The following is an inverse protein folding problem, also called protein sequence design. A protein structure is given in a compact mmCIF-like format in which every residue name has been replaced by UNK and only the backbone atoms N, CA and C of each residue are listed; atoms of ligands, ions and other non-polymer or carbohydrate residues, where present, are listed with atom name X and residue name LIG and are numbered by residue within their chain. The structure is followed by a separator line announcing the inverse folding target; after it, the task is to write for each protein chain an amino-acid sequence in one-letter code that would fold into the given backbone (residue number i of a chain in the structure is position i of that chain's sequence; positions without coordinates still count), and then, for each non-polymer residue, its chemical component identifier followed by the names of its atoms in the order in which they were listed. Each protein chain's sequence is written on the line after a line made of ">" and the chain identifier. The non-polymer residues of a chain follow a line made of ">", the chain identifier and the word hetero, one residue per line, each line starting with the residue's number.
data_IF_082068594167
#
_entry.id   IF_082068594167
#
_cell.length_a   1.000
_cell.length_b   1.000
_cell.length_c   1.000
_cell.angle_alpha   90.00
_cell.angle_beta   90.00
_cell.angle_gamma   90.00
#
_symmetry.space_group_name_H-M   'P 1'
#
loop_
_entity.id
_entity.type
_entity.pdbx_description
1 polymer ?
#
# COMPACT_ATOMS: atom_id res chain seq x y z
N UNK A 1 3.55 -13.87 6.54
CA UNK A 1 2.10 -14.30 5.91
C UNK A 1 1.72 -13.79 4.94
N UNK A 2 0.58 -15.20 4.22
CA UNK A 2 0.71 -15.22 3.28
C UNK A 2 -0.76 -13.84 3.13
N UNK A 3 -1.05 -13.22 1.51
CA UNK A 3 -1.68 -12.52 1.46
C UNK A 3 -2.83 -12.97 1.68
N UNK A 4 -4.18 -12.13 2.18
CA UNK A 4 -5.95 -12.88 1.63
C UNK A 4 -6.72 -11.90 0.92
N UNK A 5 -6.10 -10.70 0.42
CA UNK A 5 -6.89 -9.86 0.02
C UNK A 5 -6.16 -9.15 -1.19
N UNK A 6 -7.14 -8.64 -2.07
CA UNK A 6 -6.65 -7.34 -2.84
C UNK A 6 -5.27 -6.00 -2.08
N UNK A 7 -4.97 -5.39 -2.95
CA UNK A 7 -4.23 -4.14 -1.92
C UNK A 7 -2.92 -4.23 -1.26
N UNK A 8 -2.51 -5.61 -0.49
CA UNK A 8 -1.80 -5.89 0.25
C UNK A 8 -0.40 -5.84 -0.23
N UNK A 9 0.54 -5.21 0.04
CA UNK A 9 2.00 -5.42 -0.50
C UNK A 9 2.46 -6.35 -0.29
N UNK A 10 3.00 -7.36 -0.85
CA UNK A 10 3.77 -8.76 -0.82
C UNK A 10 5.52 -8.76 -1.01
N UNK A 11 6.03 -9.76 -0.62
CA UNK A 11 7.36 -10.25 -2.09
C UNK A 11 7.07 -11.38 -1.88
N UNK A 12 8.12 -12.26 -2.42
CA UNK A 12 8.61 -13.31 -2.42
C UNK A 12 9.60 -13.98 -1.56
N UNK A 13 9.06 -14.85 -0.48
CA UNK A 13 9.50 -15.41 0.71
C UNK A 13 10.80 -16.26 -0.22
N UNK A 14 10.95 -16.48 -0.95
CA UNK A 14 12.13 -17.23 -1.30
C UNK A 14 12.09 -17.02 -3.16
N UNK A 15 12.66 -15.91 -3.04
CA UNK A 15 13.27 -15.24 -4.04
C UNK A 15 14.54 -16.25 -5.29
N UNK A 16 14.70 -16.30 -6.44
CA UNK A 16 15.58 -17.00 -6.55
C UNK A 16 16.88 -15.96 -7.04
N UNK A 17 17.86 -16.70 -7.23
CA UNK A 17 19.68 -15.64 -6.84
C UNK A 17 19.74 -14.50 -7.25
N UNK A 18 19.22 -14.51 -8.65
CA UNK A 18 19.36 -13.32 -9.38
C UNK A 18 18.29 -11.95 -9.95
N UNK A 19 16.94 -12.47 -8.40
CA UNK A 19 15.91 -11.97 -8.20
C UNK A 19 16.57 -11.13 -6.89
N UNK A 20 15.86 -9.82 -7.13
CA UNK A 20 15.83 -8.46 -5.73
C UNK A 20 15.14 -9.20 -4.80
N UNK A 21 15.78 -9.30 -3.80
CA UNK A 21 14.79 -9.91 -2.01
C UNK A 21 13.46 -9.11 -2.45
N UNK A 22 14.42 -7.66 -2.04
CA UNK A 22 13.41 -6.46 -1.95
C UNK A 22 12.30 -5.85 -2.81
N UNK A 23 12.26 -6.37 -4.09
CA UNK A 23 11.32 -6.25 -4.90
C UNK A 23 10.07 -6.71 -4.34
N UNK A 24 9.05 -4.98 -4.11
CA UNK A 24 7.19 -5.15 -3.74
C UNK A 24 6.80 -5.33 -5.22
N UNK A 25 5.39 -5.79 -4.30
CA UNK A 25 4.12 -5.87 -5.40
C UNK A 25 2.88 -5.70 -4.98
N UNK A 26 2.11 -5.27 -5.31
CA UNK A 26 0.98 -5.05 -4.80
C UNK A 26 -0.35 -6.86 -5.28
N UNK A 27 -1.01 -7.22 -4.55
CA UNK A 27 -1.62 -8.33 -4.97
C UNK A 27 -3.59 -7.24 -5.99
N UNK A 28 -3.40 -8.23 -6.62
CA UNK A 28 -4.64 -7.53 -7.56
C UNK A 28 -5.83 -8.75 -7.64
N UNK A 29 -5.80 -9.59 -7.69
CA UNK A 29 -6.95 -10.68 -7.59
C UNK A 29 -6.28 -11.89 -6.86
N UNK A 30 -6.81 -12.51 -5.98
CA UNK A 30 -6.51 -14.36 -5.42
C UNK A 30 -7.40 -14.99 -6.02
N UNK A 31 -6.82 -15.86 -7.15
CA UNK A 31 -7.87 -17.00 -7.35
C UNK A 31 -7.65 -18.23 -6.99
N UNK A 32 -8.79 -18.45 -5.80
CA UNK A 32 -8.88 -19.70 -5.60
C UNK A 32 -9.73 -21.12 -6.20
N UNK A 33 -8.36 -21.72 -7.23
CA UNK A 33 -8.68 -22.45 -7.76
C UNK A 33 -8.11 -23.67 -6.68
N UNK A 34 -9.19 -24.54 -5.54
CA UNK A 34 -9.48 -25.67 -5.23
C UNK A 34 -7.91 -26.55 -4.60
N UNK A 35 -7.58 -27.03 -5.39
CA UNK A 35 -5.74 -27.64 -5.02
C UNK A 35 -4.52 -26.59 -5.06
N UNK A 36 -4.37 -25.45 -5.74
CA UNK A 36 -3.91 -24.36 -5.70
C UNK A 36 -4.30 -22.69 -6.11
N UNK A 37 -3.86 -22.31 -4.83
CA UNK A 37 -4.45 -20.54 -4.52
C UNK A 37 -3.33 -19.94 -5.83
N UNK A 38 -3.99 -19.24 -6.99
CA UNK A 38 -2.80 -18.46 -7.88
C UNK A 38 -3.12 -16.95 -7.19
N UNK A 39 -2.75 -16.20 -7.63
CA UNK A 39 -2.37 -14.27 -7.34
C UNK A 39 -1.81 -13.69 -8.45
N UNK A 40 -2.24 -13.00 -9.05
CA UNK A 40 -2.04 -12.20 -9.70
C UNK A 40 -1.65 -10.58 -9.01
N UNK A 41 -0.25 -10.26 -10.14
CA UNK A 41 0.44 -9.39 -8.91
C UNK A 41 1.25 -8.38 -9.65
N UNK A 42 1.43 -7.23 -9.49
CA UNK A 42 1.83 -6.12 -10.00
C UNK A 42 3.14 -5.75 -9.39
N UNK A 43 4.02 -5.47 -10.03
CA UNK A 43 5.32 -4.94 -9.12
C UNK A 43 5.61 -3.84 -9.27
N UNK A 44 5.72 -3.06 -7.88
CA UNK A 44 6.07 -1.71 -7.62
C UNK A 44 7.26 -1.08 -7.64
N UNK A 45 7.34 0.27 -7.89
CA UNK A 45 8.91 0.89 -7.96
C UNK A 45 9.98 0.48 -9.18
N UNK A 46 9.33 0.23 -9.94
CA UNK A 46 10.18 -0.29 -10.99
C UNK A 46 10.43 0.72 -12.12
N UNK A 47 9.75 1.43 -11.80
CA UNK A 47 10.29 2.92 -13.12
C UNK A 47 9.50 3.00 -14.37
N UNK A 48 8.54 2.03 -14.35
CA UNK A 48 7.62 1.59 -15.34
C UNK A 48 6.42 2.16 -15.77
N UNK A 49 6.30 3.24 -17.00
CA UNK A 49 4.36 3.81 -16.89
C UNK A 49 3.11 2.61 -16.47
N UNK A 50 3.78 1.40 -17.07
CA UNK A 50 3.16 0.04 -17.13
C UNK A 50 3.85 -0.98 -16.97
N UNK A 51 4.34 -1.20 -15.20
CA UNK A 51 4.30 -2.59 -14.77
C UNK A 51 3.80 -3.93 -15.14
N UNK A 52 4.49 -5.03 -15.46
CA UNK A 52 4.03 -6.26 -15.92
C UNK A 52 3.25 -6.85 -14.87
N UNK A 53 1.77 -7.42 -15.07
CA UNK A 53 0.85 -8.21 -14.11
C UNK A 53 1.82 -9.81 -13.81
N UNK A 54 1.83 -10.41 -13.11
CA UNK A 54 2.56 -11.54 -13.66
C UNK A 54 1.14 -12.38 -12.06
N UNK A 55 1.33 -13.84 -12.70
CA UNK A 55 0.34 -14.87 -12.06
C UNK A 55 1.27 -15.79 -11.44
N UNK A 56 1.17 -16.15 -9.94
CA UNK A 56 1.91 -16.62 -9.07
C UNK A 56 1.29 -17.75 -8.12
N UNK A 57 1.92 -18.40 -7.89
CA UNK A 57 1.35 -19.13 -6.58
C UNK A 57 1.07 -18.20 -5.64
N UNK A 58 -0.15 -18.66 -4.35
CA UNK A 58 -0.36 -17.57 -2.77
C UNK A 58 0.73 -17.92 -2.19
N UNK A 59 1.11 -18.83 -2.16
CA UNK A 59 2.65 -19.73 -1.25
C UNK A 59 3.65 -19.19 -1.49
N UNK A 60 3.45 -18.81 -2.71
CA UNK A 60 5.40 -17.71 -2.72
C UNK A 60 5.76 -16.52 -2.38
N UNK A 61 4.34 -16.23 -1.75
CA UNK A 61 4.75 -14.44 -1.29
C UNK A 61 4.29 -14.83 0.07
N UNK A 62 4.82 -13.65 0.57
CA UNK A 62 4.68 -13.31 2.13
C UNK A 62 4.49 -11.41 2.16
N UNK A 63 2.94 -11.07 2.44
CA UNK A 63 2.99 -9.59 3.40
C UNK A 63 4.17 -9.32 3.91
N UNK A 64 3.95 -8.07 3.85
CA UNK A 64 5.51 -7.29 4.29
C UNK A 64 4.34 -5.84 5.11
N UNK A 65 5.06 -5.76 6.32
CA UNK A 65 5.10 -4.55 6.97
C UNK A 65 6.07 -3.20 6.27
N UNK A 66 5.50 -2.19 5.81
CA UNK A 66 6.12 -0.84 5.34
C UNK A 66 6.34 0.17 6.27
N UNK A 67 7.32 0.55 6.36
CA UNK A 67 8.00 1.76 7.46
C UNK A 67 6.88 3.12 7.11
N UNK A 68 6.06 3.89 7.96
CA UNK A 68 5.53 4.96 7.87
C UNK A 68 6.23 6.27 8.07
N UNK A 69 7.49 5.99 8.90
CA UNK A 69 7.82 6.91 9.50
C UNK A 69 8.70 8.30 8.42
N UNK A 70 8.75 7.64 7.65
CA UNK A 70 9.32 8.41 6.08
C UNK A 70 8.31 9.60 6.14
N UNK A 71 6.65 8.83 5.94
CA UNK A 71 5.69 10.03 5.85
C UNK A 71 5.99 11.37 6.10
N UNK A 72 6.53 11.61 7.83
CA UNK A 72 6.36 12.61 8.82
C UNK A 72 7.57 13.88 7.85
N UNK A 73 6.78 15.02 7.83
CA UNK A 73 7.54 16.26 6.98
C UNK A 73 6.95 16.23 5.65
N UNK A 74 6.36 15.42 4.98
CA UNK A 74 5.90 15.13 3.66
C UNK A 74 4.32 15.66 3.50
N UNK A 75 4.34 16.79 2.45
CA UNK A 75 2.37 16.90 2.25
C UNK A 75 1.93 15.59 1.45
N UNK A 76 0.95 15.71 1.91
CA UNK A 76 -0.38 14.44 1.87
C UNK A 76 -1.65 14.86 1.95
N UNK A 77 -2.04 14.21 1.11
CA UNK A 77 -3.97 14.32 1.15
C UNK A 77 -4.24 13.39 2.20
N UNK A 78 -5.31 13.38 2.88
CA UNK A 78 -5.89 12.75 3.97
C UNK A 78 -7.42 12.50 3.61
N UNK A 79 -8.25 11.46 3.94
CA UNK A 79 -9.66 11.27 3.89
C UNK A 79 -9.73 11.48 5.36
N UNK A 80 -10.77 12.34 5.95
CA UNK A 80 -11.38 12.54 7.16
C UNK A 80 -12.42 11.52 7.44
N UNK A 81 -13.05 11.60 8.75
CA UNK A 81 -14.23 10.48 8.79
C UNK A 81 -15.49 10.83 8.62
N UNK A 82 -15.35 12.12 8.20
CA UNK A 82 -16.53 12.96 7.62
C UNK A 82 -16.38 12.95 5.88
N UNK A 83 -15.88 11.94 5.03
CA UNK A 83 -15.12 11.84 4.32
C UNK A 83 -14.78 12.84 3.17
N UNK A 84 -14.76 14.06 3.76
CA UNK A 84 -13.93 15.36 2.89
C UNK A 84 -12.11 14.87 3.13
N UNK A 85 -11.81 15.45 1.91
CA UNK A 85 -10.06 15.26 2.05
C UNK A 85 -9.89 17.09 2.40
N UNK A 86 -8.35 16.50 2.90
CA UNK A 86 -7.79 17.85 3.25
C UNK A 86 -6.14 17.52 3.16
N UNK A 87 -5.48 18.72 2.75
CA UNK A 87 -4.05 18.54 2.28
C UNK A 87 -3.24 19.01 3.10
N UNK A 88 -2.30 18.67 4.03
CA UNK A 88 -0.85 19.11 4.47
C UNK A 88 -0.30 18.46 5.08
N UNK A 89 1.13 18.88 5.61
CA UNK A 89 2.05 18.25 6.40
C UNK A 89 1.99 17.55 7.23
N UNK A 90 2.20 16.04 6.98
CA UNK A 90 2.20 15.39 8.14
C UNK A 90 3.38 15.52 9.28
N UNK A 91 2.50 15.67 10.76
CA UNK A 91 3.45 15.94 11.82
C UNK A 91 3.32 14.48 12.52
N UNK A 92 2.28 13.92 12.55
CA UNK A 92 2.33 12.50 13.33
C UNK A 92 1.84 11.15 12.38
N UNK A 93 2.13 9.75 12.52
CA UNK A 93 1.98 8.81 12.23
C UNK A 93 1.43 8.05 13.40
N UNK A 94 0.18 7.31 12.95
CA UNK A 94 -0.46 6.71 14.14
C UNK A 94 0.62 5.13 14.65
N UNK A 95 1.14 4.60 13.48
CA UNK A 95 1.81 2.99 13.09
C UNK A 95 2.69 3.47 12.69
N UNK A 96 4.05 3.55 13.07
CA UNK A 96 5.43 3.00 12.26
C UNK A 96 5.75 2.33 11.56
N UNK A 97 4.94 0.92 11.59
CA UNK A 97 5.28 -0.08 10.73
C UNK A 97 3.89 -0.79 10.53
N UNK A 98 3.26 -1.05 9.33
CA UNK A 98 2.04 -1.54 8.86
C UNK A 98 1.92 -2.60 7.82
N UNK A 99 0.82 -3.21 7.78
CA UNK A 99 0.67 -4.09 6.72
C UNK A 99 -0.33 -3.21 5.97
N UNK A 100 0.49 -2.48 5.05
CA UNK A 100 -0.71 -1.30 4.28
C UNK A 100 -1.35 -2.76 3.23
N UNK A 101 -2.50 -2.17 3.32
CA UNK A 101 -3.66 -1.88 2.19
C UNK A 101 -3.96 -1.38 1.40
N UNK A 102 -4.44 -1.28 0.39
CA UNK A 102 -4.60 -0.51 -0.74
C UNK A 102 -5.84 -0.63 -1.58
N UNK A 103 -7.53 0.22 -1.11
CA UNK A 103 -8.48 0.19 -1.93
C UNK A 103 -8.88 0.81 -3.13
N UNK A 104 -9.36 1.15 -3.83
CA UNK A 104 -9.84 1.63 -4.61
C UNK A 104 -10.92 2.39 -4.31
N UNK A 105 -10.33 4.02 -4.65
CA UNK A 105 -11.28 4.80 -3.91
C UNK A 105 -12.42 5.76 -5.51
N UNK A 106 -13.08 6.56 -5.00
CA UNK A 106 -13.52 7.37 -6.17
C UNK A 106 -12.91 8.16 -7.38
N UNK A 107 -11.71 8.52 -6.54
CA UNK A 107 -10.71 9.18 -7.63
C UNK A 107 -9.28 8.95 -7.41
N UNK A 108 -9.06 7.85 -6.40
CA UNK A 108 -8.07 8.08 -6.51
C UNK A 108 -7.50 6.11 -5.11
N UNK A 109 -6.45 6.14 -4.60
CA UNK A 109 -6.34 5.22 -3.77
C UNK A 109 -6.39 5.67 -2.26
N UNK A 110 -6.93 4.18 -1.72
CA UNK A 110 -7.43 4.69 -0.32
C UNK A 110 -6.56 3.88 0.49
N UNK A 111 -6.00 3.94 1.92
CA UNK A 111 -4.99 3.39 2.57
C UNK A 111 -5.60 2.95 4.15
N UNK A 112 -5.24 2.39 4.62
CA UNK A 112 -5.18 2.61 6.13
C UNK A 112 -3.96 2.89 7.08
N UNK A 113 -2.88 3.88 6.16
CA UNK A 113 -2.32 4.41 6.99
C UNK A 113 -3.23 5.42 7.91
N UNK A 114 -3.19 5.61 8.94
CA UNK A 114 -3.52 6.61 9.63
C UNK A 114 -2.45 7.71 10.23
N UNK A 115 -3.07 9.26 9.64
CA UNK A 115 -1.87 10.41 9.68
C UNK A 115 -2.82 11.39 10.34
N UNK A 116 -1.88 12.07 11.18
CA UNK A 116 -2.50 13.78 11.75
C UNK A 116 -1.23 14.89 10.67
N UNK A 117 -1.88 15.58 10.41
CA UNK A 117 -1.41 16.56 9.18
C UNK A 117 -1.32 17.93 10.12
N UNK A 118 -0.92 18.99 9.56
CA UNK A 118 -0.83 20.46 9.77
C UNK A 118 -1.46 20.81 7.96
N UNK A 119 -2.56 21.68 8.07
CA UNK A 119 -3.19 22.52 6.88
C UNK A 119 -2.12 23.28 6.90
N UNK A 120 -2.58 24.77 5.89
CA UNK A 120 -2.18 25.59 5.48
C UNK A 120 -2.27 26.84 6.40
N UNK A 121 -3.30 27.36 7.05
CA UNK A 121 -3.90 27.44 8.11
C UNK A 121 -3.53 27.10 9.63
N UNK A 122 -2.52 26.31 9.38
CA UNK A 122 -1.76 25.77 10.83
C UNK A 122 -3.15 24.75 11.63
N UNK A 123 -4.76 23.84 11.44
CA UNK A 123 -5.07 23.73 11.82
C UNK A 123 -4.70 21.89 11.52
N UNK A 124 -4.77 21.71 12.67
CA UNK A 124 -4.72 19.75 12.43
C UNK A 124 -5.46 18.85 12.39
N UNK A 125 -5.98 17.90 11.36
CA UNK A 125 -6.49 17.03 10.60
C UNK A 125 -6.39 15.46 11.22
N UNK A 126 -6.75 14.62 11.34
CA UNK A 126 -6.84 13.15 11.55
C UNK A 126 -7.41 12.63 10.32
N UNK A 127 -6.96 11.61 9.89
CA UNK A 127 -7.36 10.69 8.37
C UNK A 127 -6.42 9.95 8.28
N UNK A 128 -7.03 9.20 7.50
CA UNK A 128 -6.62 8.08 6.65
C UNK A 128 -5.36 8.42 5.26
N UNK A 129 -3.87 8.62 5.18
CA UNK A 129 -3.87 8.78 3.85
C UNK A 129 -4.45 8.47 2.22
N UNK A 130 -4.75 9.17 1.65
CA UNK A 130 -5.24 9.06 0.64
C UNK A 130 -4.30 9.63 -0.88
N UNK A 131 -4.06 8.89 -2.00
CA UNK A 131 -3.47 8.99 -3.15
C UNK A 131 -4.21 9.09 -4.27
N UNK A 132 -4.00 10.13 -4.85
CA UNK A 132 -4.50 10.50 -6.16
C UNK A 132 -3.81 10.54 -7.24
N UNK A 133 -3.92 10.12 -8.39
CA UNK A 133 -2.85 10.02 -10.00
C UNK A 133 -2.20 10.90 -10.28
#
# INVERSE_FOLDING_TARGET
>A
MVPTKEGQIVKFHSPLADENPDQQYVVLEIKEDGERSRVDIKALNTGLSFPPVNTVLLSDLEVIEVDTSDLTGHIVTINKSDFSQVVGKVIKVSEQKINLDLSKGIHGVETNVWLTILDDKGNEHMGTLYVTP
#
